data_IF_893476361808
#
_entry.id   IF_893476361808
#
_cell.length_a   1.000
_cell.length_b   1.000
_cell.length_c   1.000
_cell.angle_alpha   90.00
_cell.angle_beta   90.00
_cell.angle_gamma   90.00
#
_symmetry.space_group_name_H-M   'P 1'
#
loop_
_entity.id
_entity.type
_entity.pdbx_description
1 polymer ?
#
# COMPACT_ATOMS: atom_id res chain seq x y z
N UNK A 1 -13.57 31.42 16.29
CA UNK A 1 -12.72 29.81 16.72
C UNK A 1 -12.22 28.98 15.39
N UNK A 2 -12.53 29.58 13.99
CA UNK A 2 -12.10 29.13 12.89
C UNK A 2 -10.97 29.27 12.07
N UNK A 3 -10.52 30.45 12.32
CA UNK A 3 -9.15 31.04 11.40
C UNK A 3 -7.81 30.35 11.79
N UNK A 4 -7.52 30.08 12.74
CA UNK A 4 -5.66 29.53 12.81
C UNK A 4 -5.99 27.64 12.18
N UNK A 5 -7.14 27.22 13.05
CA UNK A 5 -7.35 25.98 12.00
C UNK A 5 -7.50 26.06 11.03
N UNK A 6 -8.12 26.43 9.99
CA UNK A 6 -8.30 26.94 8.34
C UNK A 6 -6.98 26.93 8.00
N UNK A 7 -5.65 27.91 8.53
CA UNK A 7 -4.44 28.12 7.72
C UNK A 7 -3.72 26.73 8.16
N UNK A 8 -3.70 26.55 8.88
CA UNK A 8 -3.03 24.75 9.53
C UNK A 8 -3.51 23.86 8.61
N UNK A 9 -4.89 23.89 8.27
CA UNK A 9 -5.50 22.72 6.79
C UNK A 9 -4.75 22.58 5.81
N UNK A 10 -4.99 24.34 5.20
CA UNK A 10 -4.71 24.61 3.82
C UNK A 10 -2.82 23.99 3.84
N UNK A 11 -1.98 24.34 4.94
CA UNK A 11 -0.61 23.80 4.66
C UNK A 11 -0.56 22.82 5.01
N UNK A 12 -1.13 21.96 5.60
CA UNK A 12 -1.20 21.10 6.06
C UNK A 12 -1.49 19.76 4.66
N UNK A 13 -2.87 20.27 3.73
CA UNK A 13 -2.96 19.61 2.72
C UNK A 13 -1.99 20.05 1.25
N UNK A 14 -1.26 21.03 1.48
CA UNK A 14 -0.30 21.53 0.48
C UNK A 14 -1.06 22.28 -0.31
N UNK A 15 -1.91 22.91 -0.32
CA UNK A 15 -2.73 24.15 -0.86
C UNK A 15 -2.37 25.47 -0.95
N UNK A 16 -1.43 26.03 0.23
CA UNK A 16 -0.66 26.85 0.21
C UNK A 16 0.75 26.13 0.77
N UNK A 17 1.80 27.41 0.94
CA UNK A 17 3.55 27.23 1.29
C UNK A 17 3.64 28.62 2.02
N UNK A 18 3.89 28.33 3.24
CA UNK A 18 4.75 29.75 3.99
C UNK A 18 5.74 29.70 3.42
N UNK A 19 6.17 30.88 3.16
CA UNK A 19 7.29 31.44 2.98
C UNK A 19 8.10 32.78 3.79
N UNK A 20 8.49 32.36 4.98
CA UNK A 20 8.36 33.66 5.85
C UNK A 20 7.41 33.84 6.59
N UNK A 21 6.90 35.11 6.94
CA UNK A 21 5.26 36.04 7.11
C UNK A 21 4.18 35.73 5.80
N UNK A 22 4.61 35.12 4.57
CA UNK A 22 3.68 35.42 3.63
C UNK A 22 3.36 33.72 2.95
N UNK A 23 1.99 33.63 2.72
CA UNK A 23 1.25 32.75 1.93
C UNK A 23 1.36 32.71 0.75
N UNK A 24 2.15 31.70 -0.13
CA UNK A 24 1.89 31.36 -1.05
C UNK A 24 1.16 30.32 -1.72
N UNK A 25 0.54 30.33 -2.79
CA UNK A 25 -0.37 29.59 -3.62
C UNK A 25 0.33 28.68 -4.09
N UNK A 26 0.08 27.20 -3.86
CA UNK A 26 0.97 26.20 -4.57
C UNK A 26 0.31 25.84 -5.67
N UNK A 27 0.85 25.03 -6.80
CA UNK A 27 0.11 24.39 -8.24
C UNK A 27 -0.86 24.12 -8.01
N UNK A 28 -0.78 23.21 -6.65
CA UNK A 28 -2.19 22.05 -6.28
C UNK A 28 -3.57 22.71 -5.81
N UNK A 29 -2.70 23.99 -5.25
CA UNK A 29 -3.50 25.16 -4.89
C UNK A 29 -4.43 25.91 -5.59
N UNK A 30 -4.21 26.63 -6.47
CA UNK A 30 -4.58 26.93 -7.62
C UNK A 30 -5.57 26.00 -8.96
N UNK A 31 -4.89 24.59 -9.28
CA UNK A 31 -5.83 23.70 -9.43
C UNK A 31 -6.87 23.08 -9.04
N UNK A 32 -6.91 23.10 -7.72
CA UNK A 32 -8.56 22.84 -7.02
C UNK A 32 -8.73 24.08 -6.79
N UNK A 33 -8.47 24.82 -6.56
CA UNK A 33 -9.17 26.43 -6.59
C UNK A 33 -9.97 26.58 -8.33
N UNK A 34 -9.28 26.18 -8.76
CA UNK A 34 -9.83 26.33 -10.48
C UNK A 34 -11.32 25.71 -10.87
N UNK A 35 -10.69 24.43 -10.51
CA UNK A 35 -12.10 23.19 -10.83
C UNK A 35 -12.98 24.12 -9.61
N UNK A 36 -12.80 23.89 -8.42
CA UNK A 36 -14.05 24.01 -7.63
C UNK A 36 -14.94 25.96 -8.11
N UNK A 37 -14.17 26.57 -8.50
CA UNK A 37 -14.80 27.66 -8.90
C UNK A 37 -15.54 27.23 -9.92
N UNK A 38 -15.11 26.10 -10.62
CA UNK A 38 -15.90 26.04 -12.49
C UNK A 38 -16.70 24.85 -11.81
N UNK A 39 -16.89 23.73 -11.56
CA UNK A 39 -17.93 23.07 -11.21
C UNK A 39 -18.98 23.08 -9.92
N UNK A 40 -18.32 23.87 -8.89
CA UNK A 40 -18.92 23.68 -7.32
C UNK A 40 -19.43 25.30 -7.59
N UNK A 41 -19.48 26.54 -8.81
CA UNK A 41 -19.75 27.96 -8.71
C UNK A 41 -20.72 28.06 -6.93
N UNK A 42 -21.79 27.88 -6.31
CA UNK A 42 -22.27 28.29 -5.54
C UNK A 42 -21.75 27.67 -4.11
N UNK A 43 -21.09 26.90 -4.10
CA UNK A 43 -20.19 26.53 -2.74
C UNK A 43 -19.58 27.08 -2.36
N UNK A 44 -18.41 27.63 -3.17
CA UNK A 44 -17.43 27.84 -3.17
C UNK A 44 -17.81 29.67 -3.31
N UNK A 45 -18.52 30.33 -3.02
CA UNK A 45 -18.85 31.69 -3.64
C UNK A 45 -18.85 32.22 -2.29
N UNK A 46 -18.03 33.61 -1.93
CA UNK A 46 -17.51 34.09 -0.71
C UNK A 46 -19.27 34.27 -0.16
N UNK A 47 -19.95 34.87 -0.97
CA UNK A 47 -21.51 35.27 -0.35
C UNK A 47 -22.39 33.70 0.21
N UNK A 48 -21.99 32.57 -0.12
CA UNK A 48 -22.43 32.12 0.16
C UNK A 48 -21.72 31.09 1.59
N UNK A 49 -20.43 30.98 1.85
CA UNK A 49 -19.32 30.78 3.07
C UNK A 49 -19.78 32.23 4.22
N UNK A 50 -20.27 33.34 3.93
CA UNK A 50 -20.42 34.36 4.79
C UNK A 50 -22.17 34.08 5.18
N UNK A 51 -22.85 33.96 4.43
CA UNK A 51 -24.35 33.81 5.04
C UNK A 51 -24.25 32.37 5.83
N UNK A 52 -23.42 31.58 5.94
CA UNK A 52 -23.27 30.18 6.44
C UNK A 52 -23.21 30.72 7.99
N UNK A 53 -22.45 31.06 8.23
CA UNK A 53 -21.47 31.70 9.64
C UNK A 53 -23.19 32.56 10.05
N UNK A 54 -23.66 32.87 9.78
CA UNK A 54 -24.59 34.19 9.88
C UNK A 54 -26.39 32.47 10.15
N UNK A 55 -26.21 32.21 9.35
CA UNK A 55 -27.29 30.73 9.55
C UNK A 55 -26.85 29.93 10.78
N UNK A 56 -25.81 29.87 10.93
CA UNK A 56 -25.46 29.00 12.23
C UNK A 56 -25.35 29.39 13.74
N UNK A 57 -25.48 30.60 13.38
CA UNK A 57 -25.94 31.48 14.71
C UNK A 57 -27.65 31.70 15.02
N UNK A 58 -28.03 31.11 13.71
CA UNK A 58 -29.81 31.41 14.37
C UNK A 58 -30.17 30.25 14.37
N UNK A 59 -28.87 29.31 14.42
CA UNK A 59 -29.73 27.94 14.95
C UNK A 59 -29.31 27.83 16.08
N UNK A 60 -28.17 28.67 16.54
CA UNK A 60 -28.18 28.77 18.10
C UNK A 60 -28.99 29.06 18.88
N UNK A 61 -29.11 30.32 18.01
CA UNK A 61 -30.16 30.91 19.00
C UNK A 61 -31.67 30.44 19.12
N UNK A 62 -31.96 29.65 18.13
CA UNK A 62 -33.10 28.78 17.77
C UNK A 62 -34.23 29.22 17.04
N UNK A 63 -33.91 30.21 15.95
CA UNK A 63 -34.36 30.85 15.21
C UNK A 63 -34.97 29.64 14.31
N UNK A 64 -33.88 29.10 13.78
CA UNK A 64 -34.01 28.02 12.45
C UNK A 64 -33.75 26.27 12.99
N UNK A 65 -34.69 26.02 12.22
CA UNK A 65 -33.84 24.30 13.02
C UNK A 65 -33.27 23.72 12.12
N UNK A 66 -31.65 23.68 12.41
CA UNK A 66 -30.94 23.09 11.98
C UNK A 66 -31.14 21.89 10.51
N UNK A 67 -32.01 21.27 10.50
CA UNK A 67 -32.19 20.22 9.49
C UNK A 67 -32.52 20.95 8.12
N UNK A 68 -33.20 22.11 8.15
CA UNK A 68 -33.44 23.01 7.46
C UNK A 68 -32.40 23.65 6.99
N UNK A 69 -31.39 24.19 7.69
CA UNK A 69 -30.35 24.93 7.73
C UNK A 69 -29.22 23.91 6.41
N UNK A 70 -29.36 22.83 6.91
CA UNK A 70 -28.13 21.55 6.67
C UNK A 70 -28.58 21.34 4.72
N UNK A 71 -30.37 21.29 4.88
CA UNK A 71 -30.85 20.86 3.61
C UNK A 71 -30.83 21.77 2.45
N UNK A 72 -30.94 22.81 2.69
CA UNK A 72 -30.69 24.27 1.98
C UNK A 72 -29.35 24.44 1.49
N UNK A 73 -28.59 23.80 2.17
CA UNK A 73 -27.08 23.73 1.71
C UNK A 73 -26.60 22.51 0.46
N UNK A 74 -27.09 21.22 0.87
CA UNK A 74 -27.12 20.48 0.35
C UNK A 74 -27.18 19.90 -0.90
N UNK A 75 -29.39 20.23 -0.96
CA UNK A 75 -29.55 20.36 -2.28
C UNK A 75 -29.00 20.84 -3.68
N UNK A 76 -28.78 22.34 -3.87
CA UNK A 76 -27.86 22.63 -4.65
C UNK A 76 -26.76 22.09 -4.89
N UNK A 77 -25.92 21.56 -3.79
CA UNK A 77 -24.76 20.97 -3.93
C UNK A 77 -24.45 19.46 -4.25
N UNK A 78 -25.69 18.66 -4.16
CA UNK A 78 -26.28 17.49 -5.20
C UNK A 78 -26.20 17.68 -6.43
N UNK A 79 -27.03 19.04 -6.77
CA UNK A 79 -27.09 19.31 -8.47
C UNK A 79 -25.95 19.47 -9.18
N UNK A 80 -24.93 20.08 -8.09
CA UNK A 80 -23.65 20.46 -9.19
C UNK A 80 -22.57 18.97 -9.57
N UNK A 81 -23.02 18.50 -8.18
CA UNK A 81 -22.19 17.12 -7.96
C UNK A 81 -22.32 16.34 -9.11
N UNK A 82 -23.68 16.24 -9.16
CA UNK A 82 -23.94 15.27 -10.17
C UNK A 82 -23.60 15.71 -11.96
N UNK A 83 -23.48 16.66 -11.69
CA UNK A 83 -22.75 17.19 -13.15
C UNK A 83 -21.14 16.88 -13.37
N UNK A 84 -20.66 16.32 -12.25
CA UNK A 84 -18.94 15.96 -12.08
C UNK A 84 -19.06 14.63 -13.07
N UNK A 85 -18.00 15.19 -14.16
CA UNK A 85 -17.69 13.86 -15.11
C UNK A 85 -17.23 12.64 -14.18
N UNK A 86 -17.85 11.44 -14.42
CA UNK A 86 -17.19 10.08 -13.27
C UNK A 86 -16.17 9.56 -14.63
N UNK A 87 -15.06 9.20 -14.38
CA UNK A 87 -14.40 8.57 -14.75
C UNK A 87 -14.62 7.39 -15.10
N UNK A 88 -14.30 6.95 -16.55
CA UNK A 88 -15.34 5.23 -17.19
C UNK A 88 -13.69 4.41 -17.27
N UNK A 89 -14.53 3.27 -16.54
CA UNK A 89 -13.47 2.22 -16.47
C UNK A 89 -12.94 1.82 -18.26
N UNK A 90 -11.98 1.65 -18.12
CA UNK A 90 -11.22 1.18 -19.60
C UNK A 90 -11.30 -0.15 -20.26
N UNK A 91 -11.96 -0.96 -19.27
CA UNK A 91 -12.04 -2.35 -19.50
C UNK A 91 -13.46 -2.51 -19.75
N UNK A 92 -14.41 -1.90 -19.30
CA UNK A 92 -15.85 -2.49 -19.20
C UNK A 92 -16.98 -1.35 -19.56
N UNK A 93 -16.54 -0.05 -19.79
CA UNK A 93 -16.81 1.15 -19.69
C UNK A 93 -17.75 1.86 -18.76
N UNK A 94 -18.17 0.63 -17.63
CA UNK A 94 -19.16 1.36 -15.85
C UNK A 94 -17.99 2.48 -15.23
N UNK A 95 -18.44 3.20 -14.94
CA UNK A 95 -18.02 4.41 -13.88
C UNK A 95 -16.68 3.33 -12.65
N UNK A 96 -15.89 4.18 -12.87
CA UNK A 96 -14.59 4.22 -11.72
C UNK A 96 -15.17 4.97 -10.07
N UNK A 97 -15.19 4.58 -9.29
CA UNK A 97 -15.86 4.90 -7.76
C UNK A 97 -14.46 5.24 -6.87
N UNK A 98 -13.97 5.88 -6.02
CA UNK A 98 -13.20 6.16 -4.74
C UNK A 98 -13.18 5.18 -3.80
N UNK A 99 -12.65 4.16 -3.88
CA UNK A 99 -12.33 2.81 -2.76
C UNK A 99 -11.53 3.59 -1.77
N UNK A 100 -11.26 2.87 -0.61
CA UNK A 100 -10.31 3.06 0.45
C UNK A 100 -9.67 1.41 0.81
N UNK A 101 -8.45 1.07 0.64
CA UNK A 101 -8.05 -0.44 1.24
C UNK A 101 -7.06 0.33 2.10
N UNK A 102 -5.99 -0.54 2.88
CA UNK A 102 -5.24 -0.37 3.67
C UNK A 102 -4.05 0.36 3.45
N UNK A 103 -3.63 0.16 2.11
CA UNK A 103 -2.59 0.46 1.20
C UNK A 103 -2.93 2.00 0.22
N UNK A 104 -4.47 2.48 1.00
CA UNK A 104 -4.88 4.20 0.66
C UNK A 104 -6.16 4.00 0.17
N UNK A 105 -6.03 5.18 -0.51
CA UNK A 105 -7.31 5.57 -1.46
C UNK A 105 -6.69 4.99 -3.23
N UNK A 106 -7.65 4.61 -3.87
CA UNK A 106 -8.02 4.40 -5.34
C UNK A 106 -8.98 4.49 -5.87
N UNK A 107 -9.02 4.46 -7.38
CA UNK A 107 -10.01 4.48 -7.91
C UNK A 107 -10.29 2.90 -8.88
N UNK A 108 -11.75 2.62 -7.94
CA UNK A 108 -11.82 1.11 -8.68
C UNK A 108 -12.93 0.80 -9.28
N UNK A 109 -13.40 0.30 -10.51
CA UNK A 109 -14.72 -0.13 -11.26
C UNK A 109 -15.77 -0.17 -10.24
N UNK A 110 -16.71 -0.25 -10.34
CA UNK A 110 -18.03 -0.20 -9.92
C UNK A 110 -18.69 -1.77 -10.52
N UNK A 111 -18.64 -2.57 -11.66
CA UNK A 111 -18.83 -3.56 -11.74
C UNK A 111 -17.51 -4.64 -11.34
N UNK A 112 -17.09 -4.53 -9.75
CA UNK A 112 -16.63 -5.10 -9.23
C UNK A 112 -17.70 -6.51 -8.73
N UNK A 113 -17.44 -7.51 -8.43
CA UNK A 113 -16.32 -8.53 -8.89
C UNK A 113 -15.94 -8.93 -10.03
N UNK A 114 -16.89 -8.66 -11.63
CA UNK A 114 -16.94 -9.03 -12.82
C UNK A 114 -15.73 -8.45 -13.31
N UNK A 115 -15.42 -6.99 -13.00
CA UNK A 115 -14.63 -6.16 -13.31
C UNK A 115 -13.17 -6.06 -12.73
N UNK A 116 -12.35 -6.56 -12.27
CA UNK A 116 -10.87 -6.24 -11.30
C UNK A 116 -10.42 -4.70 -11.55
N UNK A 117 -10.60 -4.28 -12.55
CA UNK A 117 -10.04 -2.73 -12.59
C UNK A 117 -10.03 -1.78 -11.70
N UNK A 118 -8.23 -1.72 -11.51
CA UNK A 118 -8.10 -0.39 -10.43
C UNK A 118 -6.99 0.72 -10.97
N UNK A 119 -7.32 1.65 -10.63
CA UNK A 119 -6.05 3.20 -10.84
C UNK A 119 -6.11 4.14 -9.55
N UNK A 120 -4.59 4.02 -9.28
CA UNK A 120 -4.21 5.04 -8.18
C UNK A 120 -4.26 6.83 -9.00
N UNK A 121 -5.36 7.23 -7.38
CA UNK A 121 -5.80 8.79 -7.35
C UNK A 121 -4.40 9.40 -7.79
N UNK A 122 -3.36 9.24 -7.26
CA UNK A 122 -1.98 9.88 -7.57
C UNK A 122 -1.35 8.95 -8.27
N UNK A 123 -1.26 9.38 -9.98
CA UNK A 123 -0.34 8.79 -10.82
C UNK A 123 1.23 9.96 -10.44
N UNK A 124 1.74 9.23 -10.20
CA UNK A 124 3.23 9.77 -9.94
C UNK A 124 3.99 9.76 -11.19
N UNK A 125 4.15 10.75 -11.63
CA UNK A 125 4.88 11.06 -13.33
C UNK A 125 6.52 10.99 -12.51
N UNK A 126 6.55 10.01 -13.67
CA UNK A 126 7.73 9.53 -13.92
C UNK A 126 8.57 10.72 -14.03
N UNK A 127 9.42 10.70 -13.45
CA UNK A 127 10.72 12.37 -13.56
C UNK A 127 11.94 11.85 -14.32
N UNK A 128 12.39 12.78 -15.61
CA UNK A 128 12.93 12.71 -16.45
C UNK A 128 14.64 12.57 -15.72
N UNK A 129 15.20 11.91 -16.40
CA UNK A 129 16.67 12.14 -15.78
C UNK A 129 17.44 12.77 -16.77
N UNK A 130 17.15 13.70 -17.76
CA UNK A 130 18.12 14.25 -18.50
C UNK A 130 18.55 13.68 -19.09
N UNK A 131 18.83 12.41 -20.07
CA UNK A 131 19.63 11.36 -20.70
C UNK A 131 18.65 10.86 -21.63
N UNK A 132 19.16 11.00 -23.06
CA UNK A 132 18.28 10.45 -24.28
C UNK A 132 18.99 8.80 -24.31
N UNK A 133 17.53 8.31 -24.52
CA UNK A 133 17.54 6.73 -24.97
C UNK A 133 18.63 6.48 -25.56
N UNK A 134 19.30 5.36 -25.68
CA UNK A 134 20.95 4.98 -26.64
C UNK A 134 20.02 4.56 -27.98
N UNK A 135 18.69 3.80 -28.04
CA UNK A 135 18.15 2.86 -28.85
C UNK A 135 16.95 3.75 -29.40
N UNK A 136 16.54 5.02 -29.16
CA UNK A 136 15.71 6.06 -30.21
C UNK A 136 15.63 7.78 -29.88
N UNK A 137 16.42 7.81 -29.19
CA UNK A 137 16.80 9.32 -28.90
C UNK A 137 16.00 10.07 -28.06
N UNK A 138 14.73 9.10 -27.76
CA UNK A 138 13.90 9.70 -26.66
C UNK A 138 14.82 10.01 -25.11
N UNK A 139 13.82 10.68 -24.71
CA UNK A 139 14.34 11.19 -23.23
C UNK A 139 13.97 9.93 -22.23
N UNK A 140 14.67 9.46 -21.57
CA UNK A 140 14.60 8.23 -20.30
C UNK A 140 14.11 8.71 -19.00
N UNK A 141 13.25 7.96 -18.93
CA UNK A 141 12.37 8.51 -17.65
C UNK A 141 12.15 7.58 -16.06
N UNK A 142 12.57 8.08 -14.87
CA UNK A 142 12.71 7.25 -13.77
C UNK A 142 11.05 6.24 -13.31
N UNK A 143 10.87 5.65 -13.15
CA UNK A 143 9.87 4.55 -13.10
C UNK A 143 9.83 4.29 -11.98
N UNK A 144 8.60 4.03 -10.81
CA UNK A 144 8.67 2.91 -10.01
C UNK A 144 7.97 1.53 -10.68
N UNK A 145 8.39 0.36 -10.59
CA UNK A 145 7.93 -0.92 -10.64
C UNK A 145 8.05 -2.50 -9.29
N UNK A 146 7.83 -2.98 -9.67
CA UNK A 146 7.11 -4.24 -8.38
C UNK A 146 8.94 -4.34 -7.24
N UNK A 147 9.59 -4.35 -8.08
CA UNK A 147 11.74 -4.26 -7.10
C UNK A 147 11.73 -3.30 -7.01
N UNK A 148 11.39 -1.68 -6.93
CA UNK A 148 11.86 -0.74 -7.10
C UNK A 148 12.09 0.34 -8.43
N UNK A 149 12.82 1.16 -7.84
CA UNK A 149 12.52 2.06 -8.87
C UNK A 149 13.87 1.60 -10.21
N UNK A 150 13.54 2.10 -11.64
CA UNK A 150 14.45 1.55 -12.28
C UNK A 150 14.52 2.79 -13.99
N UNK A 151 15.46 3.00 -14.93
CA UNK A 151 15.04 3.87 -15.65
C UNK A 151 14.43 3.30 -17.24
N UNK A 152 13.39 3.84 -17.51
CA UNK A 152 13.08 3.20 -19.18
C UNK A 152 13.11 4.40 -20.03
N UNK A 153 12.57 3.65 -20.92
CA UNK A 153 12.30 5.18 -22.42
C UNK A 153 10.95 5.39 -22.20
N UNK A 154 10.57 6.95 -22.07
CA UNK A 154 9.76 7.54 -22.86
C UNK A 154 8.74 6.83 -23.47
N UNK A 155 8.99 6.21 -24.88
CA UNK A 155 8.62 5.54 -25.77
C UNK A 155 7.99 4.38 -25.58
N UNK A 156 8.10 3.80 -24.23
CA UNK A 156 8.03 2.28 -23.70
C UNK A 156 5.89 2.30 -23.63
N UNK A 157 5.58 1.21 -24.32
CA UNK A 157 6.41 -0.02 -25.03
C UNK A 157 6.86 -0.04 -26.37
N UNK A 158 6.77 1.01 -27.21
CA UNK A 158 7.16 0.65 -28.61
C UNK A 158 9.33 0.86 -28.36
N UNK A 159 9.53 1.40 -27.51
CA UNK A 159 11.00 1.29 -27.24
C UNK A 159 10.94 0.81 -26.24
N UNK A 160 11.30 -0.54 -26.08
CA UNK A 160 11.98 -1.83 -24.87
C UNK A 160 13.25 -1.46 -24.07
N UNK A 161 13.58 -0.02 -24.32
CA UNK A 161 14.67 0.35 -23.31
C UNK A 161 14.38 0.35 -22.12
N UNK A 162 14.98 -0.63 -21.15
CA UNK A 162 15.09 -0.26 -19.35
C UNK A 162 15.76 -0.71 -19.15
N UNK A 163 16.69 0.29 -17.84
CA UNK A 163 17.79 -0.32 -17.40
C UNK A 163 17.62 0.05 -16.14
N UNK A 164 19.05 -0.58 -15.02
CA UNK A 164 18.54 -0.09 -13.89
C UNK A 164 19.00 1.07 -13.52
N UNK A 165 18.77 1.93 -12.18
CA UNK A 165 18.98 3.05 -11.94
C UNK A 165 19.91 3.26 -10.69
N UNK A 166 20.54 2.20 -10.38
CA UNK A 166 21.56 2.28 -9.77
C UNK A 166 23.32 2.78 -10.07
N UNK A 167 23.68 3.26 -9.22
CA UNK A 167 25.30 4.05 -9.69
C UNK A 167 26.13 3.06 -9.87
N UNK A 168 26.91 2.79 -10.61
CA UNK A 168 27.28 1.88 -11.30
C UNK A 168 28.79 1.84 -10.01
N UNK A 169 29.51 1.18 -9.25
CA UNK A 169 30.50 1.40 -8.59
C UNK A 169 32.36 0.77 -9.05
N UNK A 170 32.49 1.20 -10.34
CA UNK A 170 33.17 0.67 -11.11
C UNK A 170 34.13 -1.08 -10.73
N UNK A 171 33.25 -1.30 -10.04
CA UNK A 171 33.72 -3.23 -9.96
C UNK A 171 32.67 -4.09 -10.89
N UNK A 172 33.73 -5.40 -11.43
CA UNK A 172 33.55 -6.20 -11.73
C UNK A 172 32.55 -7.45 -11.45
N UNK A 173 31.42 -7.79 -11.60
CA UNK A 173 30.55 -8.94 -10.98
C UNK A 173 31.82 -10.17 -11.14
N UNK A 174 31.61 -10.58 -9.73
CA UNK A 174 32.53 -12.04 -9.90
C UNK A 174 31.71 -13.10 -10.34
N UNK A 175 30.84 -13.22 -10.47
CA UNK A 175 29.93 -14.12 -11.73
C UNK A 175 29.82 -14.24 -12.57
N UNK A 176 29.59 -13.24 -13.63
CA UNK A 176 29.03 -12.89 -14.99
C UNK A 176 29.54 -11.96 -15.64
N UNK A 177 30.85 -11.45 -14.53
CA UNK A 177 31.81 -9.97 -15.82
C UNK A 177 30.84 -8.74 -15.36
N UNK A 178 29.45 -8.46 -15.66
CA UNK A 178 29.22 -7.32 -15.68
C UNK A 178 29.42 -6.35 -14.85
N UNK A 179 28.77 -5.18 -14.72
CA UNK A 179 29.38 -4.28 -13.84
C UNK A 179 28.21 -4.20 -12.41
N UNK A 180 28.72 -3.51 -11.47
CA UNK A 180 28.33 -4.04 -10.16
C UNK A 180 27.71 -2.65 -10.18
N UNK A 181 26.13 -2.45 -9.39
CA UNK A 181 25.52 -1.38 -9.33
C UNK A 181 25.22 -1.13 -7.65
N UNK A 182 25.31 0.17 -7.15
CA UNK A 182 24.64 0.60 -5.43
C UNK A 182 23.79 0.71 -5.43
N UNK A 183 22.66 0.51 -5.09
CA UNK A 183 21.43 0.86 -4.96
C UNK A 183 20.84 1.15 -3.22
N UNK A 184 20.18 1.98 -2.79
CA UNK A 184 19.64 2.30 -1.44
C UNK A 184 18.23 1.34 -1.31
N UNK A 185 18.24 0.60 -0.24
CA UNK A 185 16.63 0.38 0.26
C UNK A 185 16.52 1.00 0.81
N UNK A 186 14.49 0.79 1.03
CA UNK A 186 13.80 1.20 1.50
C UNK A 186 13.76 1.58 2.76
N UNK A 187 15.10 1.14 3.70
CA UNK A 187 15.64 1.77 4.84
C UNK A 187 17.01 2.61 4.89
N UNK A 188 17.10 2.83 3.60
CA UNK A 188 18.64 3.98 3.47
C UNK A 188 19.69 3.14 3.35
N UNK A 189 19.68 1.75 3.61
CA UNK A 189 21.27 1.10 3.67
C UNK A 189 21.75 0.71 2.20
N UNK A 190 23.11 0.80 1.65
CA UNK A 190 23.14 0.70 0.70
C UNK A 190 23.26 -0.49 0.62
N UNK A 191 23.05 -1.19 -1.41
CA UNK A 191 23.35 -2.62 -1.28
C UNK A 191 23.90 -2.68 -2.87
N UNK A 192 24.87 -3.68 -2.88
CA UNK A 192 25.17 -3.90 -4.34
C UNK A 192 24.95 -4.85 -4.93
N UNK A 193 24.65 -4.52 -6.30
CA UNK A 193 23.99 -5.90 -6.79
C UNK A 193 24.52 -5.82 -8.69
N UNK A 194 24.75 -6.99 -9.46
CA UNK A 194 24.55 -6.77 -10.62
C UNK A 194 23.58 -6.23 -11.96
N UNK A 195 24.35 -5.31 -12.25
CA UNK A 195 23.11 -5.01 -13.32
C UNK A 195 22.50 -5.63 -14.04
N UNK A 196 23.39 -7.04 -14.96
CA UNK A 196 22.56 -7.83 -15.48
C UNK A 196 21.10 -8.57 -14.44
N UNK A 197 20.27 -8.65 -14.56
CA UNK A 197 18.85 -9.16 -13.98
C UNK A 197 18.70 -10.47 -14.22
N UNK A 198 19.77 -11.32 -15.18
CA UNK A 198 20.02 -12.65 -14.97
C UNK A 198 21.08 -13.31 -13.59
N UNK A 199 21.74 -12.42 -13.24
CA UNK A 199 22.38 -12.76 -12.19
C UNK A 199 22.09 -12.43 -11.03
N UNK A 200 22.19 -13.21 -9.96
CA UNK A 200 22.03 -13.20 -9.26
C UNK A 200 22.86 -12.55 -7.89
N UNK A 201 24.26 -11.64 -8.03
CA UNK A 201 24.89 -11.59 -7.37
C UNK A 201 24.27 -10.08 -6.27
N UNK A 202 24.57 -10.11 -5.28
CA UNK A 202 24.04 -9.40 -4.46
C UNK A 202 25.35 -9.11 -3.10
N UNK A 203 25.38 -7.92 -2.78
CA UNK A 203 26.34 -8.02 -1.37
C UNK A 203 25.59 -6.76 -0.80
N UNK A 204 25.44 -6.30 0.98
CA UNK A 204 25.41 -5.70 1.26
C UNK A 204 26.61 -4.59 1.56
N UNK A 205 27.23 -4.82 1.15
CA UNK A 205 28.70 -4.37 1.91
C UNK A 205 29.59 -3.69 0.87
N UNK A 206 30.55 -2.72 0.96
CA UNK A 206 31.20 -2.15 -0.38
C UNK A 206 32.05 -3.11 -0.75
N UNK A 207 32.11 -3.18 -2.23
CA UNK A 207 33.23 -4.20 -2.81
C UNK A 207 34.60 -3.14 -2.59
N UNK A 208 35.53 -3.86 -2.14
CA UNK A 208 37.16 -2.96 -2.34
C UNK A 208 37.52 -3.28 -3.67
N UNK A 209 38.79 -2.47 -3.99
CA UNK A 209 39.32 -2.69 -5.13
C UNK A 209 40.56 -3.87 -4.94
N UNK A 210 40.74 -4.36 -4.12
CA UNK A 210 41.89 -5.38 -4.00
C UNK A 210 40.88 -6.78 -4.22
N UNK A 211 41.47 -7.52 -4.66
CA UNK A 211 40.91 -9.07 -5.09
C UNK A 211 41.24 -10.03 -3.86
N UNK A 212 40.67 -10.93 -3.32
CA UNK A 212 41.09 -12.18 -2.39
C UNK A 212 42.67 -12.61 -2.69
N UNK A 213 43.38 -12.68 -2.34
CA UNK A 213 44.73 -13.46 -2.54
C UNK A 213 44.47 -14.80 -2.89
N UNK A 214 43.79 -15.55 -2.09
CA UNK A 214 43.65 -17.07 -2.55
C UNK A 214 42.66 -17.74 -3.39
N UNK A 215 41.61 -16.70 -3.80
CA UNK A 215 40.74 -17.08 -4.69
C UNK A 215 40.18 -16.27 -5.90
N UNK A 216 40.89 -15.03 -5.94
CA UNK A 216 40.98 -13.91 -6.60
C UNK A 216 39.55 -13.09 -6.76
N UNK A 217 38.53 -13.86 -6.09
CA UNK A 217 36.95 -13.17 -5.48
C UNK A 217 36.79 -11.74 -4.51
N UNK A 218 36.35 -10.16 -4.87
CA UNK A 218 36.02 -8.71 -4.73
C UNK A 218 35.85 -9.24 -2.74
N UNK A 219 37.03 -8.66 -2.57
CA UNK A 219 36.89 -8.51 -1.10
C UNK A 219 35.62 -7.36 -0.25
N UNK A 220 34.94 -7.76 0.41
CA UNK A 220 34.36 -6.54 1.29
C UNK A 220 34.68 -5.67 2.06
N UNK A 221 33.99 -4.47 2.59
CA UNK A 221 34.57 -3.83 3.57
C UNK A 221 34.12 -4.07 4.92
N UNK A 222 34.29 -4.86 5.52
CA UNK A 222 33.92 -5.61 6.68
C UNK A 222 35.49 -5.73 7.67
N UNK A 223 35.93 -4.90 8.42
CA UNK A 223 37.31 -4.62 9.21
C UNK A 223 38.31 -5.11 8.04
N UNK A 224 39.73 -5.77 8.07
CA UNK A 224 40.43 -5.94 7.21
C UNK A 224 40.11 -6.23 6.21
N UNK A 225 38.55 -6.77 5.64
CA UNK A 225 38.61 -6.89 3.81
C UNK A 225 37.72 -8.47 4.17
N UNK A 226 36.69 -9.04 3.79
CA UNK A 226 36.72 -10.44 4.18
C UNK A 226 36.44 -10.72 2.78
N UNK A 227 36.38 -12.23 2.52
CA UNK A 227 36.07 -12.55 0.59
C UNK A 227 34.60 -12.99 0.89
N UNK A 228 33.96 -12.96 -0.42
CA UNK A 228 32.38 -13.02 -0.96
C UNK A 228 32.39 -14.73 -1.14
N UNK A 229 33.38 -15.09 -1.18
CA UNK A 229 33.30 -16.29 -2.04
C UNK A 229 33.22 -17.16 -1.17
N UNK A 230 31.77 -17.77 -1.54
CA UNK A 230 31.15 -19.03 -0.13
C UNK A 230 32.70 -20.10 -0.22
N UNK A 231 32.96 -20.71 -1.47
CA UNK A 231 33.98 -21.64 -1.31
C UNK A 231 35.42 -21.29 -0.81
N UNK A 232 36.09 -20.03 -0.24
CA UNK A 232 36.96 -19.37 -0.01
C UNK A 232 36.91 -20.02 1.26
N UNK A 233 38.39 -20.12 2.20
CA UNK A 233 38.61 -20.39 3.19
C UNK A 233 38.46 -19.47 3.63
N UNK A 234 38.82 -18.25 3.32
CA UNK A 234 38.70 -16.62 3.91
C UNK A 234 37.42 -15.76 3.68
N UNK A 235 36.54 -17.03 3.58
CA UNK A 235 34.90 -16.48 3.41
C UNK A 235 34.62 -16.01 4.82
N UNK A 236 33.63 -14.88 5.00
CA UNK A 236 33.62 -14.95 6.71
C UNK A 236 31.37 -14.80 6.21
N UNK A 237 30.53 -16.42 7.12
CA UNK A 237 29.69 -16.68 6.69
C UNK A 237 28.52 -15.71 6.96
N UNK A 238 28.89 -14.86 7.46
CA UNK A 238 28.00 -13.26 7.92
C UNK A 238 27.65 -12.34 6.71
N UNK A 239 28.57 -12.42 5.80
CA UNK A 239 28.49 -11.54 4.55
C UNK A 239 27.41 -12.05 3.62
N UNK A 240 26.73 -13.34 3.81
CA UNK A 240 25.66 -13.58 2.53
C UNK A 240 24.28 -13.67 3.77
N UNK A 241 23.76 -13.36 3.62
CA UNK A 241 22.28 -13.36 3.95
C UNK A 241 21.45 -14.78 4.06
N UNK A 242 21.90 -15.48 5.18
CA UNK A 242 21.27 -16.56 5.69
C UNK A 242 19.80 -16.91 5.17
N UNK A 243 19.05 -17.82 4.05
CA UNK A 243 17.60 -18.03 3.99
C UNK A 243 16.89 -17.52 4.93
N UNK A 244 15.56 -17.04 4.89
CA UNK A 244 14.28 -16.59 5.48
C UNK A 244 14.07 -17.97 6.94
N UNK A 245 14.20 -19.05 6.34
CA UNK A 245 13.95 -19.77 7.04
C UNK A 245 14.55 -20.13 8.48
N UNK A 246 16.34 -19.65 8.66
CA UNK A 246 16.61 -19.65 10.09
C UNK A 246 17.24 -17.99 11.05
N UNK A 247 16.16 -17.50 10.64
CA UNK A 247 16.31 -16.07 11.63
C UNK A 247 15.45 -16.75 12.89
N UNK A 248 16.60 -17.09 13.51
CA UNK A 248 16.21 -17.54 15.46
C UNK A 248 16.12 -16.48 15.82
N UNK A 249 15.77 -16.15 16.95
CA UNK A 249 15.61 -14.92 17.68
C UNK A 249 16.91 -14.65 18.32
N UNK A 250 17.72 -14.13 17.75
CA UNK A 250 19.05 -14.03 18.91
C UNK A 250 18.79 -12.60 19.50
N UNK A 251 19.01 -12.39 20.71
CA UNK A 251 18.39 -11.92 21.46
C UNK A 251 18.27 -10.24 21.33
N UNK A 252 18.13 -9.07 21.18
CA UNK A 252 18.58 -7.75 21.25
C UNK A 252 18.62 -7.49 23.28
N UNK A 253 19.26 -7.04 23.59
CA UNK A 253 19.50 -7.13 24.89
C UNK A 253 18.79 -5.53 25.11
N UNK A 254 18.09 -5.60 26.74
CA UNK A 254 17.53 -4.66 26.93
C UNK A 254 18.31 -2.89 26.63
N UNK A 255 17.63 -1.97 27.23
CA UNK A 255 17.57 -0.98 27.95
C UNK A 255 16.72 -1.30 29.69
N UNK A 256 17.39 -0.47 30.43
CA UNK A 256 16.11 -0.92 31.58
C UNK A 256 15.75 0.37 31.76
N UNK A 257 13.77 -0.22 31.76
CA UNK A 257 12.65 1.03 32.24
C UNK A 257 12.81 0.45 33.45
N UNK A 258 12.76 1.91 34.03
CA UNK A 258 12.30 2.76 35.28
C UNK A 258 10.97 1.93 35.90
N UNK A 259 10.92 1.72 36.94
CA UNK A 259 10.30 1.17 37.82
C UNK A 259 8.98 2.06 38.38
N UNK A 260 8.06 1.83 38.14
CA UNK A 260 7.09 2.65 39.10
C UNK A 260 5.95 0.97 38.63
N UNK A 261 5.49 0.36 40.14
CA UNK A 261 4.68 -0.41 41.27
C UNK A 261 3.14 -0.14 40.51
N UNK A 262 2.82 -1.70 41.06
CA UNK A 262 1.18 -1.55 41.40
C UNK A 262 0.36 -1.82 40.55
N UNK A 263 -0.37 -2.85 40.52
CA UNK A 263 -1.00 -4.12 42.16
C UNK A 263 -2.04 -4.87 41.10
N UNK A 264 -1.78 -6.19 41.16
CA UNK A 264 -3.06 -7.21 40.96
C UNK A 264 -3.07 -7.87 40.03
N UNK A 265 -2.05 -9.62 39.59
CA UNK A 265 -2.65 -10.50 40.42
C UNK A 265 -4.42 -10.85 39.46
N UNK A 266 -4.67 -12.00 39.23
CA UNK A 266 -3.93 -13.27 39.30
C UNK A 266 -4.42 -14.19 38.12
N UNK A 267 -3.65 -14.46 37.22
CA UNK A 267 -3.30 -16.01 37.01
C UNK A 267 -4.62 -17.21 37.00
N UNK A 268 -4.43 -17.61 35.59
CA UNK A 268 -4.19 -18.91 35.93
C UNK A 268 -4.51 -19.76 34.32
N UNK A 269 -3.22 -19.92 33.83
CA UNK A 269 -2.80 -21.21 33.63
C UNK A 269 -3.46 -22.15 32.39
N UNK A 270 -2.79 -22.20 31.14
CA UNK A 270 -3.06 -23.43 29.95
C UNK A 270 -2.18 -23.58 29.05
N UNK A 271 -0.84 -24.29 29.18
CA UNK A 271 0.10 -24.19 27.97
C UNK A 271 -0.69 -25.43 27.41
N UNK A 272 -0.62 -25.56 26.20
CA UNK A 272 0.05 -26.55 24.97
C UNK A 272 0.91 -26.76 23.77
N UNK A 273 1.43 -27.32 23.35
CA UNK A 273 2.84 -27.75 22.70
C UNK A 273 2.70 -27.17 21.50
N UNK A 274 4.13 -26.91 20.75
CA UNK A 274 3.61 -26.85 19.05
C UNK A 274 4.32 -28.64 18.96
N UNK A 275 3.57 -29.09 18.23
CA UNK A 275 3.65 -30.24 17.14
C UNK A 275 4.04 -29.67 15.81
N UNK A 276 4.84 -29.61 15.16
CA UNK A 276 5.12 -29.59 13.45
C UNK A 276 4.57 -30.92 12.40
N UNK A 277 3.31 -30.49 11.70
CA UNK A 277 2.86 -31.80 10.69
C UNK A 277 2.56 -30.85 9.65
N UNK A 278 2.55 -31.59 8.66
CA UNK A 278 2.48 -30.49 7.03
C UNK A 278 1.00 -31.13 6.58
N UNK A 279 0.05 -29.60 6.24
CA UNK A 279 -1.11 -30.60 6.23
C UNK A 279 -2.53 -29.21 6.66
N UNK A 280 -2.81 -28.73 5.94
CA UNK A 280 -3.76 -27.25 5.68
C UNK A 280 -4.50 -27.34 6.47
N UNK A 281 -4.83 -26.76 7.70
CA UNK A 281 -5.18 -27.32 8.85
C UNK A 281 -6.46 -26.71 8.63
N UNK A 282 -7.35 -28.13 8.82
CA UNK A 282 -9.11 -27.65 8.09
C UNK A 282 -9.46 -25.85 8.69
N UNK A 283 -10.81 -25.57 7.76
CA UNK A 283 -10.89 -24.11 8.38
C UNK A 283 -11.84 -24.45 9.82
N UNK A 284 -11.90 -23.24 10.12
CA UNK A 284 -12.19 -23.26 11.35
C UNK A 284 -13.91 -22.47 11.38
N UNK A 285 -15.06 -23.36 12.06
CA UNK A 285 -16.08 -22.35 12.16
C UNK A 285 -15.95 -20.89 12.50
N UNK A 286 -16.83 -20.07 12.13
CA UNK A 286 -16.76 -18.60 12.26
C UNK A 286 -17.15 -18.78 14.05
N UNK A 287 -17.31 -17.17 15.16
CA UNK A 287 -17.72 -17.20 15.98
C UNK A 287 -19.26 -16.63 15.90
N UNK A 288 -19.79 -16.69 14.95
CA UNK A 288 -20.93 -15.62 14.18
C UNK A 288 -21.67 -16.79 13.53
N UNK A 289 -21.41 -18.24 13.55
CA UNK A 289 -22.27 -18.93 12.80
C UNK A 289 -24.00 -18.76 12.79
N UNK A 290 -23.77 -18.97 14.23
CA UNK A 290 -25.62 -18.99 14.02
C UNK A 290 -25.80 -17.91 13.10
N UNK A 291 -25.78 -16.57 13.03
CA UNK A 291 -26.08 -15.86 12.76
C UNK A 291 -25.80 -15.76 10.70
N UNK A 292 -25.03 -16.63 10.01
CA UNK A 292 -25.00 -17.09 8.97
C UNK A 292 -25.97 -18.23 8.20
N UNK A 293 -26.36 -19.32 9.06
CA UNK A 293 -27.31 -20.08 9.48
C UNK A 293 -28.35 -19.56 7.84
N UNK A 294 -29.57 -18.38 8.08
CA UNK A 294 -30.41 -18.15 7.42
C UNK A 294 -30.11 -17.98 5.80
N UNK A 295 -28.67 -18.14 5.60
CA UNK A 295 -27.99 -17.46 4.39
C UNK A 295 -27.88 -18.95 3.44
N UNK A 296 -27.62 -20.10 4.32
CA UNK A 296 -27.26 -21.24 3.61
C UNK A 296 -27.95 -21.89 1.97
N UNK A 297 -29.67 -21.39 2.18
CA UNK A 297 -29.96 -22.07 0.94
C UNK A 297 -29.22 -21.01 -0.50
N UNK A 298 -28.72 -20.23 -0.36
CA UNK A 298 -28.19 -19.38 -1.19
C UNK A 298 -26.80 -19.67 -2.07
N UNK A 299 -26.21 -20.95 -1.05
CA UNK A 299 -24.84 -21.64 -1.39
C UNK A 299 -25.32 -23.07 -2.44
N UNK A 300 -24.23 -23.31 -3.71
CA UNK A 300 -24.43 -24.51 -4.53
C UNK A 300 -25.00 -25.70 -3.35
N UNK A 301 -25.28 -26.74 -3.79
CA UNK A 301 -25.72 -27.66 -2.57
C UNK A 301 -24.36 -28.63 -2.04
N UNK A 302 -23.00 -28.72 -3.03
CA UNK A 302 -21.86 -29.06 -2.59
C UNK A 302 -21.31 -27.85 -1.43
N UNK A 303 -21.04 -26.70 -1.52
CA UNK A 303 -20.72 -25.84 -0.62
C UNK A 303 -21.40 -25.72 0.77
N UNK A 304 -23.04 -26.06 0.69
CA UNK A 304 -23.51 -26.30 1.67
C UNK A 304 -23.70 -27.68 2.35
N UNK A 305 -23.44 -28.72 1.74
CA UNK A 305 -23.22 -29.99 2.36
C UNK A 305 -21.15 -29.95 3.14
N UNK A 306 -20.39 -28.98 2.29
CA UNK A 306 -18.68 -28.95 2.91
C UNK A 306 -19.07 -28.20 4.58
N UNK A 307 -20.17 -27.00 4.64
CA UNK A 307 -20.18 -26.29 5.68
C UNK A 307 -21.12 -26.88 6.92
N UNK A 308 -22.13 -27.70 6.43
CA UNK A 308 -22.62 -28.22 7.56
C UNK A 308 -22.20 -29.60 7.87
N UNK A 309 -21.52 -29.99 7.27
CA UNK A 309 -20.44 -31.26 7.75
C UNK A 309 -19.24 -30.84 8.52
N UNK A 310 -18.90 -29.41 7.53
CA UNK A 310 -17.94 -28.86 9.02
C UNK A 310 -18.28 -28.11 10.61
N UNK A 311 -19.86 -27.98 10.53
CA UNK A 311 -20.56 -27.15 11.65
C UNK A 311 -20.80 -28.45 12.72
N UNK A 312 -20.66 -29.84 11.82
CA UNK A 312 -21.06 -31.19 12.34
C UNK A 312 -19.81 -31.55 13.18
N UNK A 313 -18.79 -31.01 12.99
CA UNK A 313 -17.49 -31.41 13.40
C UNK A 313 -17.11 -33.16 12.99
N UNK A 314 -17.72 -33.02 11.31
CA UNK A 314 -17.05 -33.91 10.76
C UNK A 314 -15.94 -33.67 9.88
N UNK A 315 -15.04 -35.18 9.81
CA UNK A 315 -13.45 -35.14 9.06
C UNK A 315 -13.42 -35.03 7.40
N UNK A 316 -13.23 -33.45 7.30
CA UNK A 316 -13.67 -33.07 5.24
C UNK A 316 -12.20 -33.55 5.12
N UNK A 317 -12.50 -34.00 3.60
CA UNK A 317 -11.40 -34.24 2.60
C UNK A 317 -10.91 -32.45 2.15
N UNK A 318 -9.35 -32.92 1.80
CA UNK A 318 -9.00 -31.68 1.39
C UNK A 318 -9.79 -30.99 0.36
N UNK A 319 -10.31 -31.13 -0.42
CA UNK A 319 -11.43 -30.59 -1.28
C UNK A 319 -12.55 -29.90 -0.72
N UNK A 320 -13.43 -30.85 0.31
CA UNK A 320 -14.40 -30.26 0.85
C UNK A 320 -14.10 -29.22 1.97
N UNK A 321 -12.55 -29.45 2.65
CA UNK A 321 -12.23 -28.12 3.53
C UNK A 321 -11.95 -26.52 2.30
N UNK A 322 -11.99 -26.75 1.25
CA UNK A 322 -11.48 -25.46 0.21
C UNK A 322 -13.07 -25.50 0.09
N UNK A 323 -14.16 -26.10 -0.12
CA UNK A 323 -15.40 -25.77 -0.58
C UNK A 323 -15.76 -25.18 0.81
N UNK A 324 -15.71 -25.57 1.79
CA UNK A 324 -16.05 -25.25 3.61
C UNK A 324 -15.69 -23.60 3.18
N UNK A 325 -14.28 -23.49 3.23
CA UNK A 325 -13.78 -21.93 3.26
C UNK A 325 -14.13 -21.39 1.94
N UNK A 326 -14.42 -21.68 0.75
CA UNK A 326 -15.24 -20.86 0.09
C UNK A 326 -16.76 -19.91 0.40
N UNK A 327 -17.56 -21.68 0.86
CA UNK A 327 -18.76 -21.18 1.04
C UNK A 327 -18.86 -20.06 2.66
N UNK A 328 -18.03 -20.62 3.86
CA UNK A 328 -18.31 -19.85 5.11
C UNK A 328 -17.80 -17.83 4.57
N UNK A 329 -16.84 -17.87 3.48
CA UNK A 329 -16.26 -16.37 2.94
C UNK A 329 -17.76 -16.10 1.97
N UNK A 330 -18.71 -16.91 1.27
CA UNK A 330 -20.12 -16.27 0.54
C UNK A 330 -20.75 -15.84 1.60
N UNK A 331 -20.75 -16.62 2.94
CA UNK A 331 -22.28 -16.45 3.86
C UNK A 331 -21.72 -14.98 4.45
N UNK A 332 -20.07 -14.73 4.61
CA UNK A 332 -19.57 -13.47 5.76
C UNK A 332 -19.91 -12.13 4.68
N UNK A 333 -20.10 -12.58 3.42
CA UNK A 333 -19.86 -11.38 2.56
C UNK A 333 -21.63 -10.93 2.08
N UNK A 334 -22.08 -12.04 2.27
CA UNK A 334 -24.09 -11.99 1.89
C UNK A 334 -24.04 -11.68 3.40
N UNK A 335 -24.09 -11.66 4.72
CA UNK A 335 -24.37 -11.34 5.68
C UNK A 335 -24.02 -9.73 6.04
N UNK A 336 -22.64 -9.32 5.61
CA UNK A 336 -22.70 -7.92 5.07
C UNK A 336 -23.12 -6.72 4.34
N UNK A 337 -24.55 -7.87 3.39
CA UNK A 337 -24.76 -6.83 2.22
C UNK A 337 -26.15 -7.14 2.68
N UNK A 338 -26.64 -7.88 3.71
CA UNK A 338 -28.01 -7.91 4.23
C UNK A 338 -27.81 -6.72 5.27
N UNK A 339 -26.75 -6.29 5.73
CA UNK A 339 -26.64 -5.14 6.99
C UNK A 339 -26.73 -4.13 6.42
N UNK A 340 -26.24 -3.63 5.45
CA UNK A 340 -26.13 -2.39 4.16
C UNK A 340 -27.68 -2.46 3.59
N UNK A 341 -28.22 -3.35 3.32
CA UNK A 341 -29.47 -3.13 3.19
C UNK A 341 -30.61 -2.57 3.87
N UNK A 342 -30.59 -3.48 5.25
CA UNK A 342 -31.04 -3.25 5.95
C UNK A 342 -30.84 -1.92 6.54
N UNK A 343 -29.63 -1.00 6.25
CA UNK A 343 -29.55 0.26 6.99
C UNK A 343 -29.65 1.44 6.03
N UNK A 344 -30.06 0.85 4.75
CA UNK A 344 -30.41 2.00 3.77
C UNK A 344 -31.25 2.60 3.94
N UNK A 345 -31.46 3.81 3.66
CA UNK A 345 -33.24 4.49 4.16
C UNK A 345 -34.55 4.49 2.93
#
# INVERSE_FOLDING_TARGET
STYAPTLETLEKRGYVARKGRTLFPTPLGRQVTAYLRERFPQVVAYEFTARMEERLDEVEEGRVPWPKVVWEFYEPFLGELAQVPKKTCPRCGRPLELKVSRYGQFLGCTGYPECTYTEPLERREAEPIGEACPKCGRPLLRKEGRYGTFIACSGYPECDYTRDDGTPTGHTCPKCGSRVLEKRSKRGKPYYKCESNACDFLSFYPLLDQTCPSCGWPLVGKGQGACMNPACPAHDPKLIPLPKAQATSASKGGKPARRKAASGASSRTGAKAKGKGQGASPPKLPSDWEELKPFLHELAPEERGAVEALALGEPLSPENAKLAQRALFKLRMRKGRARKEAVAP
#
